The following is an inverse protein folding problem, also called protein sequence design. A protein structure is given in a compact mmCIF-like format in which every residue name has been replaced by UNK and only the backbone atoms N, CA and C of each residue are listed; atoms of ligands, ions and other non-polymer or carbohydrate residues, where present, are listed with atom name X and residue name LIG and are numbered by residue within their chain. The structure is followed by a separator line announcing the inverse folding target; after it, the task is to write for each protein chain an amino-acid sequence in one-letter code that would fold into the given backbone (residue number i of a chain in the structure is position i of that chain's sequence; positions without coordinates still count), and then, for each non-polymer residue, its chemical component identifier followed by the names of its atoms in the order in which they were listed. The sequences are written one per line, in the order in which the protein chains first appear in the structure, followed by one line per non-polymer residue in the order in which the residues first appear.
data_IF_064879708186
#
_entry.id   IF_064879708186
#
_cell.length_a   1.000
_cell.length_b   1.000
_cell.length_c   1.000
_cell.angle_alpha   90.00
_cell.angle_beta   90.00
_cell.angle_gamma   90.00
#
_symmetry.space_group_name_H-M   'P 1'
#
loop_
_entity.id
_entity.type
_entity.pdbx_description
1 polymer ?
#
# COMPACT_ATOMS: atom_id res chain seq x y z
N UNK A 1 -19.73 0.42 13.96
CA UNK A 1 -19.69 -0.15 12.76
C UNK A 1 -18.43 -0.81 12.55
N UNK A 2 -18.64 -2.08 11.85
CA UNK A 2 -17.70 -3.58 11.81
C UNK A 2 -16.70 -3.27 11.75
N UNK A 3 -15.80 -2.18 10.40
CA UNK A 3 -14.69 -2.31 10.55
C UNK A 3 -14.29 -0.41 10.85
N UNK A 4 -14.61 -0.10 11.91
CA UNK A 4 -14.60 1.33 12.94
C UNK A 4 -13.02 1.26 12.77
N UNK A 5 -12.17 0.20 13.70
CA UNK A 5 -10.45 0.16 14.06
C UNK A 5 -10.02 0.15 12.52
N UNK A 6 -10.18 -0.54 11.19
CA UNK A 6 -9.71 -0.56 10.08
C UNK A 6 -9.93 1.12 9.53
N UNK A 7 -10.91 1.78 9.51
CA UNK A 7 -10.82 3.05 8.98
C UNK A 7 -9.90 3.91 9.68
N UNK A 8 -10.05 3.69 11.12
CA UNK A 8 -9.18 4.30 11.51
C UNK A 8 -7.54 4.16 11.67
N UNK A 9 -7.02 3.06 11.27
CA UNK A 9 -5.81 2.71 11.46
C UNK A 9 -5.26 3.64 9.93
N UNK A 10 -6.19 2.89 8.76
CA UNK A 10 -6.26 3.89 7.43
C UNK A 10 -6.02 5.77 7.66
N UNK A 11 -6.68 5.82 8.32
CA UNK A 11 -6.78 7.72 8.40
C UNK A 11 -5.31 8.44 9.02
N UNK A 12 -4.87 7.07 10.33
CA UNK A 12 -3.50 7.30 10.62
C UNK A 12 -2.34 7.20 9.70
N UNK A 13 -2.35 6.02 9.04
CA UNK A 13 -1.74 5.83 8.11
C UNK A 13 -1.56 7.13 7.26
N UNK A 14 -2.68 7.59 6.56
CA UNK A 14 -2.57 8.56 5.54
C UNK A 14 -2.37 10.08 6.28
N UNK A 15 -2.37 10.19 7.42
CA UNK A 15 -1.84 11.44 8.33
C UNK A 15 -0.03 11.42 8.35
N UNK A 16 0.13 9.83 8.64
CA UNK A 16 2.26 9.75 8.04
C UNK A 16 2.25 9.80 7.00
N UNK A 17 1.46 9.59 6.06
CA UNK A 17 2.11 9.59 4.26
C UNK A 17 2.14 11.43 4.00
N UNK A 18 1.52 11.79 4.69
CA UNK A 18 0.84 13.53 4.31
C UNK A 18 2.09 14.14 4.98
N UNK A 19 2.19 13.71 5.87
CA UNK A 19 3.10 14.21 6.67
C UNK A 19 4.99 14.16 6.12
N UNK A 20 5.09 12.43 5.36
CA UNK A 20 6.46 12.04 4.57
C UNK A 20 6.23 12.99 3.43
N UNK A 21 5.33 13.26 2.57
CA UNK A 21 5.48 14.06 1.38
C UNK A 21 5.51 15.40 1.36
N UNK A 22 5.07 15.78 2.31
CA UNK A 22 4.98 17.24 2.71
C UNK A 22 6.51 17.58 3.18
N UNK A 23 7.04 16.62 3.31
CA UNK A 23 8.43 17.08 3.51
C UNK A 23 9.18 17.51 2.25
N UNK A 24 9.99 18.51 2.78
CA UNK A 24 10.97 18.96 1.97
C UNK A 24 12.33 17.89 1.56
N UNK A 25 12.51 17.14 2.17
CA UNK A 25 13.65 16.41 2.11
C UNK A 25 12.75 14.80 1.42
N UNK A 26 11.76 14.97 1.49
CA UNK A 26 11.37 13.67 0.58
C UNK A 26 11.45 13.92 -0.74
N UNK A 27 11.24 14.88 -1.74
CA UNK A 27 11.26 15.12 -3.00
C UNK A 27 12.80 15.47 -3.55
N UNK A 28 13.72 15.94 -2.23
CA UNK A 28 14.92 15.96 -2.36
C UNK A 28 16.03 14.85 -2.00
N UNK A 29 15.12 13.52 -1.68
CA UNK A 29 15.72 12.69 -0.87
C UNK A 29 17.17 12.72 0.12
N UNK A 30 16.84 14.35 0.51
CA UNK A 30 17.95 14.66 1.41
C UNK A 30 17.64 14.28 2.78
N UNK A 31 18.82 13.68 3.36
CA UNK A 31 18.41 12.77 4.71
C UNK A 31 18.24 11.35 4.27
N UNK A 32 18.12 11.04 2.95
CA UNK A 32 17.45 9.52 3.02
C UNK A 32 18.51 8.84 2.37
N UNK A 33 18.42 7.45 2.78
CA UNK A 33 19.90 6.80 2.24
C UNK A 33 19.72 5.54 1.04
N UNK A 34 19.94 5.90 0.07
CA UNK A 34 19.65 4.92 -1.58
C UNK A 34 20.11 3.25 -0.43
N UNK A 35 19.31 2.44 -0.82
CA UNK A 35 19.69 0.82 -0.22
C UNK A 35 19.65 -0.15 -1.35
N UNK A 36 18.84 0.33 -3.07
CA UNK A 36 18.95 -0.38 -3.91
C UNK A 36 18.52 0.44 -5.32
N UNK A 37 18.98 -0.55 -6.71
CA UNK A 37 18.59 0.25 -7.35
C UNK A 37 18.18 -0.63 -8.56
N UNK A 38 17.21 -0.26 -9.71
CA UNK A 38 17.06 -1.28 -10.93
C UNK A 38 16.75 -0.68 -12.28
N UNK A 39 17.29 -0.47 -12.86
CA UNK A 39 16.74 0.19 -14.28
C UNK A 39 16.79 1.58 -14.50
N UNK A 40 17.69 1.96 -13.48
CA UNK A 40 17.58 3.66 -12.96
C UNK A 40 16.48 3.91 -12.33
N UNK A 41 15.50 3.15 -11.32
CA UNK A 41 14.66 3.45 -9.94
C UNK A 41 15.65 2.78 -9.00
N UNK A 42 15.74 3.88 -8.08
CA UNK A 42 16.17 4.06 -6.74
C UNK A 42 15.56 3.81 -5.93
N UNK A 43 15.58 2.87 -4.93
CA UNK A 43 14.67 2.93 -3.59
C UNK A 43 15.80 3.69 -2.33
N UNK A 44 15.28 4.19 -1.96
CA UNK A 44 15.39 5.03 -0.96
C UNK A 44 15.04 4.26 0.39
N UNK A 45 15.45 4.74 1.60
CA UNK A 45 15.08 4.26 3.16
C UNK A 45 15.37 5.08 4.31
N UNK A 46 14.32 5.96 5.16
CA UNK A 46 14.70 6.36 6.19
C UNK A 46 14.06 6.36 7.36
N UNK A 47 14.68 5.95 8.63
CA UNK A 47 13.63 5.73 9.76
C UNK A 47 12.71 6.76 9.94
N UNK A 48 11.59 6.53 10.85
CA UNK A 48 10.42 7.38 11.25
C UNK A 48 10.27 6.71 12.76
N UNK A 49 9.32 7.69 13.46
CA UNK A 49 8.80 6.75 14.53
C UNK A 49 7.87 5.83 14.52
N UNK A 50 7.25 5.81 12.64
CA UNK A 50 6.98 4.47 12.45
C UNK A 50 7.41 2.90 12.02
N UNK A 51 8.83 3.51 12.10
CA UNK A 51 9.97 2.62 11.64
C UNK A 51 10.74 3.23 10.70
N UNK A 52 11.23 2.02 9.51
CA UNK A 52 11.66 2.39 8.69
C UNK A 52 11.04 2.42 7.02
N UNK A 53 11.05 3.34 6.32
CA UNK A 53 10.02 3.91 5.06
C UNK A 53 10.91 3.27 4.10
N UNK A 54 10.20 2.85 2.90
CA UNK A 54 10.98 2.89 1.71
C UNK A 54 10.36 3.56 0.74
N UNK A 55 11.16 4.42 -0.13
CA UNK A 55 10.39 5.05 -1.02
C UNK A 55 10.92 4.42 -2.21
N UNK A 56 10.04 4.79 -3.62
CA UNK A 56 10.33 4.43 -4.78
C UNK A 56 9.69 5.62 -5.49
N UNK A 57 10.33 6.13 -6.64
CA UNK A 57 9.48 7.28 -7.33
C UNK A 57 9.99 6.04 -8.93
N UNK A 58 8.77 5.88 -9.84
CA UNK A 58 8.38 5.70 -10.98
C UNK A 58 7.59 6.73 -11.62
N UNK A 59 8.28 7.10 -13.31
CA UNK A 59 7.51 7.89 -13.82
C UNK A 59 6.83 7.31 -15.29
N UNK A 60 5.56 7.47 -14.96
CA UNK A 60 4.85 6.80 -15.87
C UNK A 60 4.36 8.06 -17.12
N UNK A 61 4.50 7.45 -18.30
CA UNK A 61 3.81 8.38 -19.28
C UNK A 61 2.46 7.76 -19.85
N UNK A 62 1.29 8.41 -19.06
CA UNK A 62 -0.08 7.80 -19.07
C UNK A 62 -0.78 9.19 -18.02
N UNK A 63 -1.62 8.88 -17.99
CA UNK A 63 -2.54 9.78 -17.40
C UNK A 63 -2.89 9.28 -16.00
N UNK A 64 -2.49 10.57 -15.26
CA UNK A 64 -2.74 9.99 -13.50
C UNK A 64 -4.00 9.97 -13.36
N UNK A 65 -4.96 10.06 -14.08
CA UNK A 65 -6.28 9.49 -13.38
C UNK A 65 -6.34 7.90 -14.29
N UNK A 66 -6.15 7.70 -15.43
CA UNK A 66 -6.29 6.27 -15.77
C UNK A 66 -5.19 5.15 -14.67
N UNK A 67 -4.09 6.09 -14.65
CA UNK A 67 -3.25 5.15 -13.26
C UNK A 67 -3.58 4.95 -12.26
N UNK A 68 -4.79 5.75 -11.57
CA UNK A 68 -5.58 5.81 -10.40
C UNK A 68 -6.59 4.97 -10.48
N UNK A 69 -7.06 4.88 -11.69
CA UNK A 69 -8.33 3.86 -11.47
C UNK A 69 -8.26 2.75 -11.89
N UNK A 70 -6.84 2.29 -12.54
CA UNK A 70 -6.10 0.93 -12.41
C UNK A 70 -6.15 0.41 -11.46
N UNK A 71 -5.32 1.16 -10.43
CA UNK A 71 -5.17 1.37 -9.27
C UNK A 71 -6.30 0.99 -8.12
N UNK A 72 -7.32 1.79 -8.23
CA UNK A 72 -8.05 1.47 -7.24
C UNK A 72 -8.93 0.85 -7.69
N UNK A 73 -9.79 1.32 -8.86
CA UNK A 73 -11.30 0.32 -8.92
C UNK A 73 -10.70 -1.11 -9.29
N UNK A 74 -9.93 -1.44 -10.44
CA UNK A 74 -9.18 -2.62 -11.15
C UNK A 74 -7.98 -3.18 -9.90
N UNK A 75 -7.91 -2.68 -9.14
CA UNK A 75 -6.85 -3.28 -8.04
C UNK A 75 -7.12 -5.33 -8.08
N UNK A 76 -8.12 -5.20 -7.98
CA UNK A 76 -8.94 -7.47 -8.02
C UNK A 76 -7.78 -8.02 -9.49
N UNK A 77 -7.66 -7.21 -10.22
CA UNK A 77 -6.83 -7.42 -11.15
C UNK A 77 -4.89 -8.23 -11.69
N UNK A 78 -4.63 -7.25 -10.51
CA UNK A 78 -2.86 -7.65 -10.59
C UNK A 78 -2.43 -8.07 -10.46
N UNK A 79 -2.99 -9.34 -9.46
CA UNK A 79 -2.44 -10.91 -9.99
C UNK A 79 -2.79 -11.44 -11.09
N UNK A 80 -3.19 -11.12 -12.34
CA UNK A 80 -3.16 -11.49 -13.71
C UNK A 80 -1.71 -11.02 -14.58
N UNK A 81 -1.08 -10.03 -13.90
CA UNK A 81 -0.40 -9.71 -14.44
C UNK A 81 1.14 -9.07 -13.82
N UNK A 82 1.18 -9.17 -12.49
CA UNK A 82 1.98 -8.93 -11.85
C UNK A 82 2.04 -10.29 -10.95
N UNK A 83 3.44 -11.07 -11.35
CA UNK A 83 3.63 -12.42 -10.77
C UNK A 83 3.87 -12.58 -9.32
N UNK A 84 4.04 -11.41 -8.50
CA UNK A 84 4.46 -11.11 -7.29
C UNK A 84 3.05 -11.25 -6.42
N UNK A 85 1.95 -11.38 -6.74
CA UNK A 85 0.45 -11.79 -6.12
C UNK A 85 0.16 -12.90 -6.37
N UNK A 86 -0.34 -13.50 -5.34
CA UNK A 86 -1.63 -14.89 -5.42
C UNK A 86 -2.25 -14.65 -5.81
N UNK A 87 -3.30 -13.51 -5.05
CA UNK A 87 -4.88 -13.39 -5.36
C UNK A 87 -4.95 -12.05 -4.51
N UNK A 88 -5.74 -10.90 -5.17
CA UNK A 88 -6.27 -9.93 -4.39
C UNK A 88 -8.07 -9.75 -4.71
N UNK A 89 -8.84 -9.78 -3.49
CA UNK A 89 -9.79 -9.63 -3.24
C UNK A 89 -10.19 -8.16 -2.31
N UNK A 90 -11.02 -7.73 -3.06
CA UNK A 90 -11.85 -6.38 -2.22
C UNK A 90 -12.90 -7.51 -1.52
N UNK A 91 -12.86 -7.00 -0.36
CA UNK A 91 -13.95 -7.71 0.66
C UNK A 91 -15.28 -6.91 0.81
N UNK A 92 -14.93 -5.55 1.00
CA UNK A 92 -15.95 -4.44 1.10
C UNK A 92 -15.70 -3.10 0.79
N UNK A 93 -16.46 -2.52 0.33
CA UNK A 93 -16.36 -0.78 -0.17
C UNK A 93 -17.04 -0.06 1.36
N UNK A 94 -16.30 0.43 1.87
CA UNK A 94 -16.76 1.38 3.24
C UNK A 94 -17.34 2.47 2.52
N UNK A 95 -16.67 3.41 1.85
CA UNK A 95 -16.77 4.45 0.90
C UNK A 95 -16.27 4.71 -0.34
N UNK A 96 -16.84 5.21 -1.00
CA UNK A 96 -15.93 5.93 -2.22
C UNK A 96 -14.68 5.80 -2.36
N UNK A 97 -14.23 6.43 -0.94
CA UNK A 97 -12.60 6.73 -0.40
C UNK A 97 -11.78 5.59 -0.35
N UNK A 98 -12.42 4.54 0.19
CA UNK A 98 -11.85 3.57 1.38
C UNK A 98 -12.87 2.21 1.31
N UNK A 99 -11.84 1.21 1.27
CA UNK A 99 -12.17 0.00 0.48
C UNK A 99 -11.47 -1.08 1.32
N UNK A 100 -11.88 -2.25 2.00
CA UNK A 100 -11.23 -3.50 2.76
C UNK A 100 -10.70 -4.14 1.54
N UNK A 101 -9.56 -4.77 1.54
CA UNK A 101 -9.02 -5.64 0.70
C UNK A 101 -8.04 -7.14 1.07
N UNK A 102 -8.08 -8.21 0.74
CA UNK A 102 -7.33 -8.79 1.06
C UNK A 102 -6.72 -9.86 -0.07
N UNK A 103 -5.28 -9.79 0.57
CA UNK A 103 -4.51 -10.04 -0.42
C UNK A 103 -3.30 -10.92 -0.15
N UNK A 104 -2.55 -11.97 -0.99
CA UNK A 104 -1.38 -12.62 -0.61
C UNK A 104 -0.74 -12.08 -1.63
N UNK A 105 0.74 -12.19 -1.34
CA UNK A 105 2.16 -12.41 -1.98
C UNK A 105 2.33 -14.04 -2.51
N UNK A 106 3.22 -14.11 -3.67
CA UNK A 106 3.83 -15.73 -3.83
C UNK A 106 4.64 -15.83 -2.94
N UNK A 107 5.09 -16.98 -3.09
CA UNK A 107 6.52 -17.71 -2.19
C UNK A 107 7.03 -17.32 -3.48
N UNK A 108 8.42 -16.65 -3.05
CA UNK A 108 10.02 -16.27 -3.93
C UNK A 108 11.22 -17.08 -3.66
N UNK A 109 11.36 -17.54 -4.00
CA UNK A 109 12.57 -19.10 -3.72
C UNK A 109 12.07 -19.65 -2.31
N UNK A 110 13.11 -19.38 -1.53
CA UNK A 110 12.83 -19.75 0.14
C UNK A 110 12.08 -18.91 0.68
N UNK A 111 11.39 -17.74 0.26
CA UNK A 111 10.43 -16.98 1.47
C UNK A 111 8.96 -17.07 1.13
N UNK A 112 8.62 -17.55 2.01
CA UNK A 112 6.78 -18.00 1.80
C UNK A 112 6.22 -16.84 1.87
N UNK A 113 5.13 -16.28 0.88
CA UNK A 113 4.37 -15.29 0.65
C UNK A 113 3.45 -15.19 1.82
N UNK A 114 2.95 -13.68 1.89
CA UNK A 114 2.20 -13.13 3.14
C UNK A 114 0.89 -13.00 2.79
N UNK A 115 0.33 -13.21 3.94
CA UNK A 115 -1.24 -12.56 3.54
C UNK A 115 -1.74 -10.84 4.60
N UNK A 116 -2.27 -10.43 3.83
CA UNK A 116 -2.32 -9.22 4.36
C UNK A 116 -4.22 -8.96 4.19
N UNK A 117 -4.60 -8.22 5.48
CA UNK A 117 -5.63 -8.20 5.14
C UNK A 117 -5.46 -6.22 5.24
N UNK A 118 -6.36 -5.36 4.72
CA UNK A 118 -5.82 -3.98 4.81
C UNK A 118 -7.02 -3.23 4.56
N UNK A 119 -7.10 -2.32 5.44
CA UNK A 119 -8.02 -1.28 4.77
C UNK A 119 -7.14 0.04 4.14
N UNK A 120 -7.93 0.52 3.00
CA UNK A 120 -7.36 1.51 1.84
C UNK A 120 -7.84 2.89 2.05
N UNK A 121 -7.70 3.58 2.20
CA UNK A 121 -8.08 5.19 2.08
C UNK A 121 -7.27 6.27 1.04
N UNK A 122 -8.08 6.82 0.42
CA UNK A 122 -7.32 7.92 -0.62
C UNK A 122 -7.70 9.06 -0.56
N UNK A 123 -7.06 9.81 -1.15
CA UNK A 123 -7.68 11.40 -0.57
C UNK A 123 -7.22 12.16 -2.31
N UNK A 124 -7.76 12.98 -2.82
CA UNK A 124 -7.57 14.20 -3.73
C UNK A 124 -6.91 15.24 -3.00
N UNK A 125 -5.51 16.06 -3.19
CA UNK A 125 -5.22 17.01 -2.79
C UNK A 125 -4.77 18.27 -3.68
N UNK A 126 -5.48 18.89 -4.33
CA UNK A 126 -4.63 19.76 -5.83
C UNK A 126 -5.11 18.81 -6.60
N UNK A 127 -3.94 18.61 -7.78
CA UNK A 127 -3.29 17.53 -8.49
C UNK A 127 -2.83 16.33 -8.17
N UNK A 128 -2.65 16.29 -6.29
CA UNK A 128 -2.28 14.59 -5.88
C UNK A 128 -3.49 14.04 -5.93
N UNK A 129 -2.92 12.78 -5.47
CA UNK A 129 -3.83 11.60 -5.17
C UNK A 129 -2.70 10.77 -3.88
N UNK A 130 -3.36 10.78 -2.97
CA UNK A 130 -2.50 9.95 -2.09
C UNK A 130 -3.30 8.61 -1.52
N UNK A 131 -2.72 7.60 -1.41
CA UNK A 131 -3.58 6.49 -1.19
C UNK A 131 -2.20 6.00 0.16
N UNK A 132 -2.99 5.62 1.14
CA UNK A 132 -2.31 5.17 2.37
C UNK A 132 -3.58 3.58 2.60
N UNK A 133 -2.68 2.81 3.03
CA UNK A 133 -3.38 1.63 3.69
C UNK A 133 -2.45 0.68 5.03
N UNK A 134 -3.27 0.22 5.99
CA UNK A 134 -2.54 -0.05 7.21
C UNK A 134 -3.76 -1.60 6.86
N UNK A 135 -2.91 -2.58 7.94
CA UNK A 135 -3.33 -3.64 8.24
C UNK A 135 -3.96 -3.27 9.43
N UNK A 136 -5.09 -4.43 9.18
CA UNK A 136 -5.77 -4.79 10.73
C UNK A 136 -6.17 -6.19 11.02
N UNK A 137 -6.79 -6.58 11.78
CA UNK A 137 -6.95 -7.96 12.32
C UNK A 137 -8.65 -7.47 12.62
N UNK A 138 -8.96 -9.05 12.31
CA UNK A 138 -10.13 -9.09 12.29
C UNK A 138 -10.84 -10.60 12.51
N UNK A 139 -11.66 -11.43 13.35
CA UNK A 139 -11.88 -12.88 13.68
C UNK A 139 -12.54 -13.41 12.47
N UNK A 140 -13.67 -12.44 11.76
CA UNK A 140 -14.65 -12.89 10.70
C UNK A 140 -14.03 -12.85 9.12
N UNK A 141 -13.14 -12.53 9.07
CA UNK A 141 -11.85 -12.76 8.59
C UNK A 141 -10.47 -13.73 8.18
N UNK A 142 -10.91 -14.54 8.58
CA UNK A 142 -9.79 -15.53 8.89
C UNK A 142 -8.57 -15.64 8.06
N UNK A 143 -7.43 -16.41 8.71
CA UNK A 143 -6.15 -16.22 7.20
C UNK A 143 -6.97 -17.13 6.26
N UNK A 144 -6.06 -17.38 4.92
CA UNK A 144 -6.52 -19.02 4.07
C UNK A 144 -5.59 -19.80 4.78
N UNK A 145 -5.84 -20.95 4.19
CA UNK A 145 -5.32 -22.21 4.72
C UNK A 145 -3.66 -22.14 4.30
N UNK A 146 -3.13 -22.58 4.62
CA UNK A 146 -1.38 -22.18 4.30
C UNK A 146 -0.83 -21.20 3.89
N UNK A 147 -1.75 -20.16 4.44
CA UNK A 147 -1.11 -18.83 4.28
C UNK A 147 -0.92 -18.07 5.76
N UNK A 148 0.40 -17.11 5.72
CA UNK A 148 0.39 -16.12 7.43
C UNK A 148 0.37 -14.96 7.43
N UNK A 149 -0.51 -14.48 8.08
CA UNK A 149 -1.32 -12.80 7.94
C UNK A 149 0.21 -12.33 8.50
N UNK A 150 0.42 -10.84 8.20
CA UNK A 150 1.31 -10.00 8.16
C UNK A 150 0.96 -8.78 7.97
N UNK A 151 1.18 -7.81 8.73
CA UNK A 151 0.86 -6.17 9.23
C UNK A 151 1.95 -5.32 8.28
N UNK A 152 0.68 -4.84 8.00
CA UNK A 152 1.66 -3.17 7.11
C UNK A 152 1.73 -2.30 7.94
N UNK A 153 2.83 -2.06 9.15
CA UNK A 153 2.69 -0.87 9.97
C UNK A 153 2.38 0.36 9.72
#
# INVERSE_FOLDING_TARGET
MQYADAFKNAEAAMRVLLEVCGSANFETKKDWNKVYEKNAEPVYVKKFDIGRVFALKIIYNIMLQDLFDEHWYDITTTPQWNPNFAYMERIECLTSHCDVLKYATRDIMFVKGREFLVCRLYRKIGTNIYVAARSFEMDEIPERRGKVRYGIS
#
